data_IF_043816185854
#
_entry.id   IF_043816185854
#
_cell.length_a   1.000
_cell.length_b   1.000
_cell.length_c   1.000
_cell.angle_alpha   90.00
_cell.angle_beta   90.00
_cell.angle_gamma   90.00
#
_symmetry.space_group_name_H-M   'P 1'
#
loop_
_entity.id
_entity.type
_entity.pdbx_description
1 polymer ?
#
# COMPACT_ATOMS: atom_id res chain seq x y z
N UNK A 1 12.15 25.39 -58.07
CA UNK A 1 11.98 25.76 -57.22
C UNK A 1 11.26 25.19 -55.89
N UNK A 2 9.83 25.62 -55.92
CA UNK A 2 8.65 25.28 -55.21
C UNK A 2 8.66 23.82 -54.96
N UNK A 3 8.90 22.60 -55.58
CA UNK A 3 8.44 21.58 -55.14
C UNK A 3 9.54 20.90 -54.46
N UNK A 4 10.78 21.38 -54.30
CA UNK A 4 11.68 21.04 -53.66
C UNK A 4 11.63 21.29 -52.33
N UNK A 5 11.18 22.43 -52.00
CA UNK A 5 10.82 23.73 -50.52
C UNK A 5 9.62 22.67 -49.84
N UNK A 6 8.47 22.30 -50.87
CA UNK A 6 7.30 21.70 -49.98
C UNK A 6 7.68 20.49 -49.51
N UNK A 7 9.03 19.44 -50.09
CA UNK A 7 9.04 17.92 -49.88
C UNK A 7 9.98 18.11 -48.70
N UNK A 8 11.13 19.40 -48.44
CA UNK A 8 11.76 19.49 -47.44
C UNK A 8 10.68 19.92 -46.18
N UNK A 9 10.05 20.75 -46.27
CA UNK A 9 8.73 20.86 -45.01
C UNK A 9 8.01 19.70 -44.54
N UNK A 10 7.59 18.50 -45.74
CA UNK A 10 7.08 17.68 -45.09
C UNK A 10 7.70 16.72 -44.17
N UNK A 11 9.30 16.12 -44.82
CA UNK A 11 10.53 15.77 -43.91
C UNK A 11 10.10 16.40 -42.84
N UNK A 12 10.82 17.66 -42.59
CA UNK A 12 10.73 17.99 -41.19
C UNK A 12 10.05 17.90 -40.22
N UNK A 13 8.23 17.95 -40.37
CA UNK A 13 7.40 17.42 -39.98
C UNK A 13 7.12 16.16 -39.39
N UNK A 14 7.92 15.05 -39.95
CA UNK A 14 7.75 13.64 -39.86
C UNK A 14 9.12 13.08 -38.66
N UNK A 15 10.22 13.94 -38.62
CA UNK A 15 11.02 13.77 -37.79
C UNK A 15 10.80 14.78 -36.12
N UNK A 16 9.41 14.69 -35.93
CA UNK A 16 9.49 15.23 -34.47
C UNK A 16 8.02 15.09 -33.62
N UNK A 17 8.25 13.39 -33.98
CA UNK A 17 7.64 12.45 -33.51
C UNK A 17 8.87 11.67 -31.92
N UNK A 18 8.81 13.16 -30.94
CA UNK A 18 9.46 12.26 -30.15
C UNK A 18 8.36 11.61 -29.43
N UNK A 19 8.69 10.38 -29.45
CA UNK A 19 8.11 9.19 -28.75
C UNK A 19 7.74 9.18 -27.08
N UNK A 20 7.19 10.09 -26.19
CA UNK A 20 6.87 10.35 -24.90
C UNK A 20 7.24 9.44 -24.25
N UNK A 21 8.60 9.51 -23.50
CA UNK A 21 9.11 8.77 -22.44
C UNK A 21 7.85 8.31 -21.89
N UNK A 22 7.67 6.31 -21.65
CA UNK A 22 6.62 6.47 -20.52
C UNK A 22 6.89 6.84 -18.94
N UNK A 23 6.31 6.76 -18.02
CA UNK A 23 5.84 6.91 -16.90
C UNK A 23 5.81 5.73 -16.08
N UNK A 24 7.36 4.84 -15.59
CA UNK A 24 7.27 3.93 -14.77
C UNK A 24 7.28 3.92 -13.20
N UNK A 25 6.21 3.32 -13.03
CA UNK A 25 6.01 2.89 -11.71
C UNK A 25 6.25 1.85 -11.03
N UNK A 26 6.85 1.50 -9.74
CA UNK A 26 7.96 0.73 -9.39
C UNK A 26 7.31 0.43 -7.76
N UNK A 27 6.63 -0.48 -7.65
CA UNK A 27 5.67 -0.41 -5.97
C UNK A 27 6.39 -1.52 -5.25
N UNK A 28 6.91 -1.09 -4.07
CA UNK A 28 8.07 -1.45 -3.31
C UNK A 28 7.29 -2.16 -2.12
N UNK A 29 7.16 -3.13 -1.79
CA UNK A 29 6.62 -4.22 -0.44
C UNK A 29 7.90 -3.66 0.53
N UNK A 30 7.65 -3.03 2.00
CA UNK A 30 8.44 -2.79 2.90
C UNK A 30 8.18 -3.23 4.66
N UNK A 31 8.90 -3.53 5.26
CA UNK A 31 9.27 -3.83 6.60
C UNK A 31 9.45 -2.26 7.31
N UNK A 32 8.76 -1.73 7.82
CA UNK A 32 8.52 -0.72 8.48
C UNK A 32 9.99 -0.93 9.42
N UNK A 33 9.81 -2.13 10.66
CA UNK A 33 10.96 -2.23 11.55
C UNK A 33 12.05 -2.96 10.89
N UNK A 34 13.53 -3.01 11.07
CA UNK A 34 14.52 -3.11 10.97
C UNK A 34 14.38 -4.76 10.78
N UNK A 35 14.93 -5.72 9.94
CA UNK A 35 15.18 -7.14 9.99
C UNK A 35 16.15 -7.11 9.51
N UNK A 36 17.21 -8.65 9.36
CA UNK A 36 18.35 -9.24 9.05
C UNK A 36 18.67 -8.76 7.85
N UNK A 37 17.21 -8.95 6.75
CA UNK A 37 17.60 -8.88 5.72
C UNK A 37 17.22 -7.83 4.75
N UNK A 38 16.41 -6.97 5.65
CA UNK A 38 15.69 -5.69 5.28
C UNK A 38 15.78 -4.91 6.37
N UNK A 39 16.28 -3.42 5.85
CA UNK A 39 16.99 -2.40 6.56
C UNK A 39 16.82 -1.06 6.00
N UNK A 40 17.19 0.02 6.50
CA UNK A 40 17.08 1.28 5.58
C UNK A 40 18.31 1.48 5.12
N UNK A 41 19.44 0.64 4.96
CA UNK A 41 20.17 0.27 4.10
C UNK A 41 20.04 -0.43 2.74
N UNK A 42 19.32 -1.35 3.04
CA UNK A 42 18.64 -1.90 1.93
C UNK A 42 17.94 -1.37 1.06
N UNK A 43 17.22 -1.00 1.83
CA UNK A 43 16.08 0.34 0.69
C UNK A 43 16.60 1.34 0.23
N UNK A 44 17.69 1.86 0.61
CA UNK A 44 18.60 3.11 0.40
C UNK A 44 19.46 2.45 -0.96
N UNK A 45 19.93 1.06 -0.76
CA UNK A 45 20.70 0.64 -2.17
C UNK A 45 19.64 -0.03 -3.39
N UNK A 46 18.35 -0.14 -2.92
CA UNK A 46 17.61 -0.50 -4.17
C UNK A 46 17.59 0.98 -4.44
N UNK A 47 16.97 1.77 -3.57
CA UNK A 47 16.72 3.05 -4.38
C UNK A 47 17.59 3.95 -5.48
N UNK A 48 18.92 3.41 -4.91
CA UNK A 48 20.17 3.78 -5.36
C UNK A 48 20.59 2.84 -6.98
N UNK A 49 19.88 1.82 -7.25
CA UNK A 49 20.30 0.88 -8.47
C UNK A 49 18.66 1.47 -9.37
N UNK A 50 17.52 2.00 -8.80
CA UNK A 50 16.42 2.14 -9.19
C UNK A 50 16.77 3.61 -9.79
N UNK A 51 17.23 4.56 -9.07
CA UNK A 51 17.54 6.24 -9.62
C UNK A 51 15.88 6.70 -9.99
N UNK A 52 14.97 6.57 -8.72
CA UNK A 52 13.77 7.31 -8.70
C UNK A 52 14.00 8.98 -9.16
N UNK A 53 12.68 9.76 -10.30
CA UNK A 53 12.62 11.54 -9.74
C UNK A 53 11.94 11.20 -8.64
N UNK A 54 10.74 10.61 -8.49
CA UNK A 54 9.74 10.87 -7.10
C UNK A 54 9.92 9.06 -6.17
N UNK A 55 9.61 9.83 -4.97
CA UNK A 55 9.63 8.03 -4.06
C UNK A 55 8.28 9.19 -3.22
N UNK A 56 7.49 7.58 -3.93
CA UNK A 56 5.95 8.02 -2.51
C UNK A 56 5.82 7.52 -1.32
N UNK A 57 5.57 8.00 -0.55
CA UNK A 57 5.21 7.52 1.42
C UNK A 57 3.81 7.29 1.27
N UNK A 58 3.95 6.23 2.03
CA UNK A 58 2.40 5.51 2.73
C UNK A 58 2.42 6.47 4.00
N UNK A 59 2.39 7.66 3.80
CA UNK A 59 2.20 9.11 4.90
C UNK A 59 0.90 9.78 4.46
N UNK A 60 0.44 10.52 5.29
CA UNK A 60 -0.77 11.82 5.26
C UNK A 60 0.28 12.67 4.97
N UNK A 61 -0.67 13.87 4.60
CA UNK A 61 0.20 15.06 4.29
C UNK A 61 0.74 15.75 5.63
N UNK A 62 -0.01 15.09 6.74
CA UNK A 62 0.19 15.87 7.67
C UNK A 62 1.88 15.65 8.25
N UNK A 63 2.32 14.78 7.63
CA UNK A 63 3.67 14.31 8.03
C UNK A 63 4.69 15.03 7.10
N UNK A 64 4.76 15.84 6.52
CA UNK A 64 5.43 17.19 5.37
C UNK A 64 5.02 18.14 5.89
N UNK A 65 6.22 19.12 5.12
CA UNK A 65 5.96 20.75 5.34
C UNK A 65 5.94 20.44 3.83
N UNK A 66 5.43 22.41 3.69
CA UNK A 66 4.61 22.59 2.44
C UNK A 66 5.49 22.19 0.99
N UNK A 67 6.79 22.02 1.51
CA UNK A 67 8.24 21.56 0.22
C UNK A 67 8.16 20.42 0.17
N UNK A 68 6.88 19.20 0.74
CA UNK A 68 7.67 17.83 0.94
C UNK A 68 9.06 17.52 1.53
N UNK A 69 9.04 18.17 2.25
CA UNK A 69 10.34 17.25 3.77
C UNK A 69 9.19 17.02 4.55
N UNK A 70 10.07 15.70 5.12
CA UNK A 70 9.73 15.16 6.72
C UNK A 70 9.84 16.53 7.48
N UNK A 71 8.39 16.39 8.56
CA UNK A 71 8.84 17.27 9.42
C UNK A 71 9.57 16.48 10.73
N UNK A 72 9.20 14.96 11.06
CA UNK A 72 9.79 14.57 11.92
C UNK A 72 10.43 13.12 11.35
N UNK A 73 11.88 12.69 11.15
CA UNK A 73 12.11 11.86 10.86
C UNK A 73 11.81 10.48 11.27
N UNK A 74 10.92 9.34 10.94
CA UNK A 74 10.53 8.27 11.62
C UNK A 74 11.88 7.62 11.12
N UNK A 75 12.18 6.39 12.81
CA UNK A 75 12.98 5.65 13.02
C UNK A 75 12.58 4.39 11.55
N UNK A 76 11.34 4.19 11.16
CA UNK A 76 11.37 3.29 10.02
C UNK A 76 12.22 3.03 8.66
N UNK A 77 12.00 1.73 8.37
CA UNK A 77 12.96 1.32 7.43
C UNK A 77 12.82 2.34 6.55
N UNK A 78 11.99 2.93 6.05
CA UNK A 78 11.22 3.87 5.06
C UNK A 78 12.12 5.32 5.40
N UNK A 79 11.31 5.63 6.56
CA UNK A 79 11.82 7.32 6.53
C UNK A 79 13.20 7.62 6.90
N UNK A 80 14.38 6.59 7.07
CA UNK A 80 15.62 6.79 7.25
C UNK A 80 16.39 6.72 6.01
N UNK A 81 15.86 5.65 5.16
CA UNK A 81 16.35 5.77 4.11
C UNK A 81 15.63 6.65 2.59
N UNK A 82 14.53 7.45 2.82
CA UNK A 82 13.97 8.26 2.21
C UNK A 82 14.90 9.58 2.49
N UNK A 83 15.47 9.79 3.53
CA UNK A 83 16.32 11.00 4.12
C UNK A 83 17.20 11.03 3.50
N UNK A 84 18.01 9.92 3.50
CA UNK A 84 19.47 9.56 3.69
C UNK A 84 19.67 9.82 2.36
N UNK A 85 18.21 9.32 1.14
CA UNK A 85 18.46 9.30 -0.60
C UNK A 85 18.33 10.85 -0.85
N UNK A 86 17.26 11.90 -0.07
CA UNK A 86 17.16 12.93 -0.68
C UNK A 86 18.24 13.59 -0.58
N UNK A 87 18.74 13.37 0.97
CA UNK A 87 20.65 14.36 1.13
C UNK A 87 21.55 13.87 -0.08
N UNK A 88 21.21 12.83 -0.30
CA UNK A 88 22.41 12.36 -1.64
C UNK A 88 21.55 13.09 -2.65
N UNK A 89 20.69 13.15 -2.99
CA UNK A 89 20.02 13.63 -4.53
C UNK A 89 19.14 14.51 -4.44
N UNK A 90 19.11 16.03 -3.99
CA UNK A 90 18.54 16.98 -3.98
C UNK A 90 17.12 17.26 -4.98
N UNK A 91 17.54 16.21 -6.21
CA UNK A 91 16.41 16.76 -6.86
C UNK A 91 15.35 15.71 -7.41
N UNK A 92 15.39 14.42 -6.02
CA UNK A 92 14.50 14.03 -6.02
C UNK A 92 13.31 14.42 -5.04
N UNK A 93 11.82 14.17 -5.52
CA UNK A 93 10.87 14.44 -4.55
C UNK A 93 9.71 13.61 -4.37
N UNK A 94 9.57 13.71 -2.66
CA UNK A 94 9.05 12.62 -1.97
C UNK A 94 7.52 13.29 -2.12
N UNK A 95 6.41 12.53 -1.79
CA UNK A 95 4.86 12.23 -1.87
C UNK A 95 4.42 12.07 -1.23
N UNK A 96 3.20 12.16 -0.31
CA UNK A 96 2.36 11.59 0.49
C UNK A 96 1.40 10.90 -0.67
N UNK A 97 0.98 9.59 -0.56
CA UNK A 97 -0.18 8.79 -1.01
C UNK A 97 -0.90 8.46 -0.24
N UNK A 98 -1.18 8.19 1.19
CA UNK A 98 -1.95 7.61 2.40
C UNK A 98 -3.42 8.82 1.86
N UNK A 99 -4.72 7.79 2.47
CA UNK A 99 -5.80 8.55 3.28
C UNK A 99 -5.32 9.45 4.10
N UNK A 100 -6.01 10.29 3.78
CA UNK A 100 -5.77 11.76 4.56
C UNK A 100 -6.60 11.11 5.97
N UNK A 101 -5.62 12.09 6.96
CA UNK A 101 -6.45 11.99 8.40
C UNK A 101 -6.65 10.10 8.74
N UNK A 102 -6.19 9.57 8.02
CA UNK A 102 -6.65 7.92 8.24
C UNK A 102 -6.67 7.60 9.65
N UNK A 103 -6.18 7.92 10.81
CA UNK A 103 -6.02 7.59 12.06
C UNK A 103 -7.45 7.95 12.67
N UNK A 104 -7.57 9.17 12.93
CA UNK A 104 -9.09 9.71 12.94
C UNK A 104 -9.84 9.62 12.45
N UNK A 105 -10.11 9.36 11.70
CA UNK A 105 -11.42 9.07 10.58
C UNK A 105 -11.32 7.03 11.23
N UNK A 106 -10.33 6.77 11.19
CA UNK A 106 -10.84 4.92 12.40
C UNK A 106 -10.98 5.12 13.31
N UNK A 107 -10.62 6.33 14.25
CA UNK A 107 -11.72 6.13 15.06
C UNK A 107 -12.81 7.06 15.54
N UNK A 108 -13.02 8.09 14.34
CA UNK A 108 -14.40 8.57 14.49
C UNK A 108 -15.59 7.53 14.22
N UNK A 109 -15.20 7.17 13.31
CA UNK A 109 -16.16 6.05 12.06
C UNK A 109 -16.16 4.36 13.73
N UNK A 110 -15.22 4.44 14.23
CA UNK A 110 -15.63 2.99 15.25
C UNK A 110 -15.18 1.67 14.67
N UNK A 111 -13.87 1.74 14.04
CA UNK A 111 -13.50 0.68 13.40
C UNK A 111 -12.28 0.72 14.11
N UNK A 112 -11.36 1.25 14.36
CA UNK A 112 -10.79 1.33 15.43
C UNK A 112 -10.60 1.93 17.27
N UNK A 113 -11.13 1.31 18.37
CA UNK A 113 -10.07 -0.10 18.74
C UNK A 113 -10.79 -1.10 17.87
N UNK A 114 -12.18 -1.34 17.65
CA UNK A 114 -13.09 -1.96 17.53
C UNK A 114 -12.50 -3.69 16.55
N UNK A 115 -11.63 -3.11 15.62
CA UNK A 115 -10.95 -4.51 14.97
C UNK A 115 -10.18 -5.18 15.47
N UNK A 116 -8.98 -4.39 16.81
CA UNK A 116 -8.45 -5.57 17.49
C UNK A 116 -9.35 -5.87 18.56
N UNK A 117 -10.50 -5.06 19.04
CA UNK A 117 -10.81 -5.79 20.36
C UNK A 117 -11.79 -7.21 19.72
N UNK A 118 -11.94 -7.02 17.88
CA UNK A 118 -13.22 -8.44 17.66
C UNK A 118 -11.83 -9.30 17.33
N UNK A 119 -11.15 -8.98 16.87
CA UNK A 119 -9.88 -10.58 16.86
C UNK A 119 -9.52 -10.83 17.88
N UNK A 120 -9.44 -10.36 19.01
CA UNK A 120 -9.09 -10.71 19.72
C UNK A 120 -10.16 -11.26 20.74
N UNK A 121 -11.19 -11.34 20.96
CA UNK A 121 -12.26 -11.92 20.73
C UNK A 121 -12.46 -13.48 20.26
N UNK A 122 -12.36 -13.31 18.63
CA UNK A 122 -12.37 -14.39 17.93
C UNK A 122 -11.75 -15.21 18.29
N UNK A 123 -10.13 -15.11 18.82
CA UNK A 123 -8.86 -15.60 19.65
C UNK A 123 -9.40 -16.20 20.48
N UNK A 124 -10.13 -15.56 21.49
CA UNK A 124 -10.95 -15.81 22.55
C UNK A 124 -11.51 -17.24 22.59
N UNK A 125 -12.59 -17.28 21.98
CA UNK A 125 -13.70 -18.10 21.61
C UNK A 125 -13.01 -19.38 20.81
N UNK A 126 -11.89 -18.87 20.37
CA UNK A 126 -11.41 -20.43 19.13
C UNK A 126 -10.62 -21.08 20.36
N UNK A 127 -9.58 -20.28 21.45
CA UNK A 127 -8.98 -21.37 22.39
C UNK A 127 -9.76 -22.14 23.94
N UNK A 128 -11.14 -21.51 23.85
CA UNK A 128 -11.84 -22.26 24.52
C UNK A 128 -13.17 -23.02 24.26
N UNK A 129 -12.79 -23.34 22.40
CA UNK A 129 -13.63 -24.62 21.72
C UNK A 129 -14.96 -24.01 21.71
N UNK A 130 -15.05 -22.59 21.61
CA UNK A 130 -17.24 -21.82 21.46
C UNK A 130 -17.10 -21.66 20.24
N UNK A 131 -15.93 -21.94 19.37
CA UNK A 131 -16.27 -21.16 17.62
C UNK A 131 -16.81 -23.04 17.40
N UNK A 132 -17.67 -23.13 16.21
CA UNK A 132 -18.01 -23.90 15.13
C UNK A 132 -17.27 -24.46 14.50
N UNK A 133 -17.01 -25.65 14.32
CA UNK A 133 -16.01 -26.33 13.14
C UNK A 133 -15.99 -25.37 11.26
N UNK A 134 -16.94 -24.52 11.43
CA UNK A 134 -16.64 -24.18 10.20
C UNK A 134 -16.16 -22.67 10.75
N UNK A 135 -16.58 -22.19 11.77
CA UNK A 135 -16.10 -20.47 12.02
C UNK A 135 -14.30 -20.75 12.85
N UNK A 136 -13.82 -21.87 13.23
CA UNK A 136 -12.16 -22.06 13.39
C UNK A 136 -11.86 -22.89 12.10
N UNK A 137 -12.43 -23.27 11.16
CA UNK A 137 -11.41 -23.69 10.22
C UNK A 137 -11.52 -21.98 9.57
N UNK A 138 -11.83 -21.42 9.15
CA UNK A 138 -12.10 -19.84 9.13
C UNK A 138 -10.74 -19.33 9.55
N UNK A 139 -10.49 -19.08 10.86
CA UNK A 139 -10.08 -18.50 12.02
C UNK A 139 -8.69 -18.97 11.96
N UNK A 140 -8.76 -20.45 11.73
CA UNK A 140 -7.51 -21.25 11.82
C UNK A 140 -6.52 -20.97 10.64
N UNK A 141 -7.44 -20.93 9.28
CA UNK A 141 -6.87 -20.65 8.22
C UNK A 141 -6.23 -19.26 8.04
N UNK A 142 -6.76 -17.94 8.80
CA UNK A 142 -6.44 -16.57 8.64
C UNK A 142 -5.37 -16.99 9.44
N UNK A 143 -4.82 -17.27 10.78
CA UNK A 143 -3.68 -17.41 11.60
C UNK A 143 -2.57 -18.62 10.51
N UNK A 144 -3.03 -19.13 9.72
CA UNK A 144 -1.92 -20.10 9.14
C UNK A 144 -1.42 -19.20 8.04
N UNK A 145 -2.27 -18.53 7.55
CA UNK A 145 -1.20 -17.60 6.44
C UNK A 145 -0.42 -16.68 7.07
N UNK A 146 0.12 -16.56 7.62
CA UNK A 146 1.16 -15.59 8.58
C UNK A 146 2.19 -15.92 8.55
N UNK A 147 2.50 -17.38 8.96
CA UNK A 147 3.78 -17.89 9.10
C UNK A 147 4.59 -18.04 7.67
N UNK A 148 3.95 -18.47 6.76
CA UNK A 148 4.96 -18.25 5.45
C UNK A 148 5.02 -16.99 4.94
N UNK A 149 4.01 -16.01 5.32
CA UNK A 149 4.93 -14.45 5.04
C UNK A 149 6.20 -13.92 5.69
N UNK A 150 5.84 -14.30 7.29
CA UNK A 150 7.12 -14.34 8.19
C UNK A 150 8.27 -14.71 7.29
N UNK A 151 8.35 -16.41 7.00
CA UNK A 151 8.93 -16.95 6.16
C UNK A 151 9.54 -15.99 5.09
N UNK A 152 8.96 -15.46 4.36
CA UNK A 152 9.11 -15.00 2.81
C UNK A 152 9.87 -13.54 3.21
N UNK A 153 9.41 -12.87 4.30
CA UNK A 153 9.89 -11.39 4.69
C UNK A 153 11.61 -11.38 5.31
N UNK A 154 11.69 -12.87 5.87
CA UNK A 154 12.72 -12.96 6.46
C UNK A 154 14.03 -13.06 5.74
N UNK A 155 13.86 -13.33 4.05
CA UNK A 155 14.92 -14.05 3.02
C UNK A 155 15.36 -13.02 2.45
N UNK A 156 14.69 -12.09 1.89
CA UNK A 156 15.15 -11.07 0.82
C UNK A 156 14.17 -10.16 0.73
N UNK A 157 14.33 -9.31 -0.03
CA UNK A 157 13.65 -8.24 -0.46
C UNK A 157 12.84 -8.67 -1.72
N UNK A 158 13.36 -9.46 -2.88
CA UNK A 158 11.95 -9.50 -3.58
C UNK A 158 11.85 -10.85 -3.44
N UNK A 159 11.94 -12.09 -2.44
CA UNK A 159 11.03 -12.81 -1.44
C UNK A 159 9.61 -11.95 -1.13
N UNK A 160 9.49 -10.97 -0.77
CA UNK A 160 8.22 -10.28 -0.56
C UNK A 160 7.74 -9.34 -1.23
N UNK A 161 8.68 -9.07 -2.50
CA UNK A 161 8.30 -8.54 -3.66
C UNK A 161 7.83 -9.77 -4.83
N UNK A 162 7.12 -10.05 -4.77
CA UNK A 162 6.66 -11.15 -6.09
C UNK A 162 5.02 -11.13 -5.83
N UNK A 163 4.61 -11.95 -7.18
CA UNK A 163 3.76 -12.32 -7.26
C UNK A 163 2.75 -13.73 -6.52
N UNK A 164 3.63 -14.45 -5.96
CA UNK A 164 3.65 -15.15 -5.39
C UNK A 164 3.48 -15.01 -3.64
N UNK A 165 4.41 -13.82 -3.25
CA UNK A 165 3.77 -13.23 -1.85
C UNK A 165 2.67 -12.49 -2.01
N UNK A 166 2.41 -11.87 -3.35
CA UNK A 166 1.08 -11.29 -3.21
C UNK A 166 -0.07 -11.77 -2.91
N UNK A 167 0.12 -13.06 -3.52
CA UNK A 167 -1.24 -13.93 -3.78
C UNK A 167 -1.34 -14.11 -1.86
N UNK A 168 -0.25 -14.61 -1.26
CA UNK A 168 -0.61 -14.88 -0.04
C UNK A 168 -1.00 -13.83 0.50
N UNK A 169 -0.74 -12.68 0.72
CA UNK A 169 -1.15 -11.42 1.14
C UNK A 169 -2.62 -10.86 1.11
N UNK A 170 -3.12 -11.82 -0.52
CA UNK A 170 -4.23 -11.39 -0.65
C UNK A 170 -5.34 -12.19 0.12
N UNK A 171 -4.67 -13.80 0.29
CA UNK A 171 -5.54 -14.34 0.63
C UNK A 171 -5.90 -14.44 2.08
N UNK A 172 -4.35 -14.00 2.80
CA UNK A 172 -4.95 -13.42 4.14
C UNK A 172 -6.01 -12.52 4.47
N UNK A 173 -5.65 -11.15 3.81
CA UNK A 173 -6.46 -10.04 3.92
C UNK A 173 -7.73 -10.45 3.52
N UNK A 174 -8.27 -11.46 2.98
CA UNK A 174 -9.29 -11.81 2.43
C UNK A 174 -9.62 -12.33 3.49
N UNK A 175 -9.20 -13.74 4.46
CA UNK A 175 -9.80 -13.98 5.67
C UNK A 175 -9.75 -12.93 6.61
N UNK A 176 -8.72 -12.26 6.42
CA UNK A 176 -8.88 -11.26 7.38
C UNK A 176 -10.26 -10.06 7.44
N UNK A 177 -10.75 -9.57 6.16
CA UNK A 177 -11.80 -8.62 6.36
C UNK A 177 -13.03 -9.11 5.45
N UNK A 178 -12.64 -10.77 4.99
CA UNK A 178 -14.16 -11.12 4.58
C UNK A 178 -14.90 -12.23 4.90
N UNK A 179 -13.51 -12.98 5.64
CA UNK A 179 -14.17 -14.21 6.01
C UNK A 179 -14.39 -14.36 7.78
N UNK A 180 -13.41 -13.33 8.49
CA UNK A 180 -13.84 -13.01 9.69
C UNK A 180 -15.35 -12.28 9.84
N UNK A 181 -15.56 -11.66 9.03
CA UNK A 181 -16.83 -10.68 9.08
C UNK A 181 -18.60 -11.79 9.32
N UNK A 182 -18.19 -13.15 8.60
CA UNK A 182 -18.90 -14.06 8.87
C UNK A 182 -19.21 -14.93 9.81
N UNK A 183 -18.01 -14.49 10.62
CA UNK A 183 -17.99 -15.27 12.08
C UNK A 183 -18.46 -13.90 12.79
N UNK A 184 -18.16 -12.80 12.94
CA UNK A 184 -18.94 -11.44 13.94
C UNK A 184 -20.05 -11.46 13.24
N UNK A 185 -20.61 -11.49 12.11
CA UNK A 185 -22.15 -11.52 11.82
C UNK A 185 -23.28 -12.02 12.13
N UNK A 186 -22.63 -13.68 12.42
CA UNK A 186 -23.52 -14.45 13.06
C UNK A 186 -23.62 -14.74 14.50
N UNK A 187 -22.76 -14.00 15.42
CA UNK A 187 -22.68 -14.04 16.24
C UNK A 187 -23.27 -12.91 17.44
N UNK A 188 -24.10 -13.30 18.48
CA UNK A 188 -24.84 -12.43 19.27
C UNK A 188 -23.47 -11.36 20.05
N UNK A 189 -21.95 -12.60 20.47
CA UNK A 189 -21.60 -11.78 21.33
C UNK A 189 -20.70 -10.56 20.41
N UNK A 190 -21.29 -10.31 19.33
CA UNK A 190 -20.07 -9.22 18.66
C UNK A 190 -21.09 -7.87 18.40
N UNK A 191 -22.33 -8.72 18.77
CA UNK A 191 -23.41 -7.45 18.84
C UNK A 191 -24.08 -6.81 19.61
N UNK A 192 -23.33 -7.56 20.91
CA UNK A 192 -23.97 -6.99 22.45
C UNK A 192 -22.50 -7.17 23.43
N UNK A 193 -21.12 -6.37 22.34
CA UNK A 193 -20.14 -6.02 23.12
C UNK A 193 -19.48 -4.82 22.01
N UNK A 194 -20.01 -3.39 23.18
CA UNK A 194 -19.75 -2.25 22.62
C UNK A 194 -18.35 -1.41 22.97
N UNK A 195 -18.07 -0.44 21.95
CA UNK A 195 -16.90 0.42 22.60
C UNK A 195 -17.50 2.24 22.07
N UNK A 196 -16.80 2.96 22.91
CA UNK A 196 -17.73 4.60 22.86
C UNK A 196 -16.95 5.25 22.04
N UNK A 197 -16.90 5.33 21.04
CA UNK A 197 -16.76 6.46 20.06
C UNK A 197 -16.29 7.93 20.59
N UNK A 198 -15.26 8.53 20.17
CA UNK A 198 -15.04 9.47 20.88
C UNK A 198 -16.40 11.30 21.08
N UNK A 199 -17.44 10.95 20.36
CA UNK A 199 -18.77 11.77 19.93
C UNK A 199 -19.71 11.19 21.01
N UNK A 200 -19.13 9.99 22.12
CA UNK A 200 -19.91 9.51 23.00
C UNK A 200 -21.48 8.52 22.69
N UNK A 201 -21.10 8.51 21.03
CA UNK A 201 -22.19 7.24 20.52
C UNK A 201 -21.38 6.06 20.85
N UNK A 202 -22.10 4.93 20.74
CA UNK A 202 -21.66 3.24 21.24
C UNK A 202 -22.04 2.72 19.94
N UNK A 203 -20.58 2.24 19.25
CA UNK A 203 -20.92 0.84 17.93
C UNK A 203 -20.58 -0.88 18.76
N UNK A 204 -21.38 -1.92 18.05
CA UNK A 204 -20.91 -2.96 18.20
C UNK A 204 -19.70 -3.37 17.62
N UNK A 205 -18.83 -4.40 18.16
CA UNK A 205 -17.77 -4.96 17.73
C UNK A 205 -18.02 -5.42 16.34
N UNK A 206 -18.99 -6.13 16.46
CA UNK A 206 -20.05 -6.35 14.47
C UNK A 206 -19.84 -4.93 13.62
N UNK A 207 -20.63 -4.28 14.27
CA UNK A 207 -20.44 -2.78 13.13
C UNK A 207 -19.27 -2.37 12.86
N UNK A 208 -18.22 -2.09 14.13
CA UNK A 208 -16.99 -1.71 13.96
C UNK A 208 -15.78 -2.58 13.58
N UNK A 209 -16.42 -3.78 13.50
CA UNK A 209 -15.19 -4.97 12.84
C UNK A 209 -15.64 -4.56 11.34
N UNK A 210 -17.36 -4.74 10.70
CA UNK A 210 -17.47 -4.19 9.26
C UNK A 210 -16.77 -3.09 8.30
N UNK A 211 -16.84 -1.91 9.23
CA UNK A 211 -16.23 -0.59 8.92
C UNK A 211 -14.74 -0.68 8.87
N UNK A 212 -14.40 -1.47 10.17
CA UNK A 212 -12.75 -2.02 9.32
C UNK A 212 -12.57 -2.81 7.58
N UNK A 213 -13.41 -3.56 7.36
CA UNK A 213 -13.14 -4.03 6.72
C UNK A 213 -13.63 -3.46 5.34
N UNK A 214 -14.79 -2.21 5.33
CA UNK A 214 -15.18 -1.00 4.43
C UNK A 214 -13.82 -0.48 4.08
N UNK A 215 -13.45 -0.05 5.26
CA UNK A 215 -12.01 0.97 5.18
C UNK A 215 -10.69 0.26 4.70
N UNK A 216 -10.31 -0.91 4.81
CA UNK A 216 -9.81 -1.49 4.17
C UNK A 216 -9.47 -1.82 2.62
N UNK A 217 -10.75 -1.74 2.27
CA UNK A 217 -10.93 -1.29 0.74
C UNK A 217 -11.07 0.18 -0.25
N UNK A 218 -11.48 0.82 0.99
CA UNK A 218 -11.55 2.34 0.75
C UNK A 218 -10.51 3.11 0.53
N UNK A 219 -9.11 2.63 1.75
CA UNK A 219 -7.97 3.08 1.76
C UNK A 219 -7.07 2.88 0.94
N UNK A 220 -7.07 1.08 0.64
CA UNK A 220 -6.24 0.60 -0.73
C UNK A 220 -6.17 1.41 -1.98
N UNK A 221 -7.84 1.62 -2.28
CA UNK A 221 -8.16 2.33 -3.51
C UNK A 221 -7.49 3.57 -3.56
N UNK A 222 -8.34 4.53 -2.21
CA UNK A 222 -7.97 5.43 -2.18
C UNK A 222 -6.27 6.15 -2.18
N UNK A 223 -5.19 5.00 -1.68
CA UNK A 223 -3.97 4.86 -2.18
C UNK A 223 -3.20 4.82 -3.74
N UNK A 224 -4.13 3.96 -4.60
CA UNK A 224 -3.82 3.64 -5.58
C UNK A 224 -4.38 4.95 -6.71
N UNK A 225 -5.64 5.65 -6.19
CA UNK A 225 -6.30 6.96 -6.64
C UNK A 225 -5.09 8.31 -6.71
N UNK A 226 -4.49 8.25 -5.31
CA UNK A 226 -3.14 9.19 -5.02
C UNK A 226 -2.39 9.03 -5.74
N UNK A 227 -1.29 7.57 -6.52
CA UNK A 227 -0.63 7.54 -6.73
C UNK A 227 -0.84 7.28 -8.29
N UNK A 228 -1.77 7.35 -8.88
CA UNK A 228 -2.26 7.61 -10.44
C UNK A 228 -2.35 8.67 -10.66
N UNK A 229 -3.10 9.81 -9.61
CA UNK A 229 -2.90 11.24 -9.85
C UNK A 229 -1.43 12.11 -9.69
N UNK A 230 -0.46 11.36 -8.96
CA UNK A 230 0.53 12.17 -9.03
C UNK A 230 1.68 11.36 -10.30
N UNK A 231 1.65 10.08 -10.73
CA UNK A 231 2.10 9.61 -12.16
C UNK A 231 1.66 10.52 -13.13
N UNK A 232 0.39 10.47 -13.24
CA UNK A 232 -0.39 11.52 -14.62
C UNK A 232 0.06 12.93 -14.53
N UNK A 233 0.31 13.30 -13.24
CA UNK A 233 0.67 14.93 -13.12
C UNK A 233 2.54 14.77 -13.46
N UNK A 234 3.21 13.38 -13.59
CA UNK A 234 4.79 13.47 -14.12
C UNK A 234 4.67 12.96 -14.81
N UNK A 235 4.42 12.68 -16.02
CA UNK A 235 4.82 11.95 -17.36
C UNK A 235 6.24 11.86 -17.75
N UNK A 236 6.50 10.49 -17.81
CA UNK A 236 7.96 10.35 -18.02
C UNK A 236 8.63 10.09 -16.94
N UNK A 237 8.54 9.79 -15.65
CA UNK A 237 9.00 10.01 -14.92
C UNK A 237 9.51 8.80 -14.65
N UNK A 238 10.07 8.24 -13.57
CA UNK A 238 9.90 7.45 -12.62
C UNK A 238 9.94 7.32 -11.39
N UNK A 239 8.94 6.82 -10.83
CA UNK A 239 8.14 6.67 -9.49
C UNK A 239 8.52 5.45 -8.75
N UNK A 240 8.81 5.44 -7.54
CA UNK A 240 8.71 4.56 -6.18
C UNK A 240 7.74 4.79 -5.61
N UNK A 241 6.77 3.71 -5.53
CA UNK A 241 5.97 3.77 -4.26
C UNK A 241 6.22 2.82 -3.07
N UNK A 242 6.64 3.11 -1.63
CA UNK A 242 7.08 2.40 -0.57
C UNK A 242 5.56 2.07 -0.06
N UNK A 243 5.52 0.94 0.55
CA UNK A 243 4.01 0.76 0.89
C UNK A 243 4.13 -0.80 1.88
N UNK A 244 3.41 -0.67 3.11
CA UNK A 244 3.58 -2.05 3.88
C UNK A 244 3.49 -3.36 2.67
N UNK A 245 4.13 -4.24 3.06
CA UNK A 245 4.23 -5.05 2.03
C UNK A 245 2.60 -5.86 1.92
N UNK A 246 2.14 -6.28 3.17
CA UNK A 246 0.61 -6.37 2.65
C UNK A 246 -0.13 -5.50 2.02
N UNK A 247 0.44 -4.48 1.64
CA UNK A 247 -0.80 -3.62 0.66
C UNK A 247 -0.53 -3.69 -1.07
N UNK A 248 0.72 -4.20 -1.34
CA UNK A 248 1.04 -4.40 -2.29
C UNK A 248 0.51 -4.86 -3.52
N UNK A 249 -0.06 -6.02 -2.88
CA UNK A 249 -1.06 -6.98 -3.73
C UNK A 249 -2.23 -5.78 -4.56
N UNK A 250 -2.43 -5.38 -3.59
CA UNK A 250 -4.01 -4.27 -3.67
C UNK A 250 -3.60 -2.84 -5.03
N UNK A 251 -2.73 -2.15 -4.28
CA UNK A 251 -2.23 -1.21 -4.86
C UNK A 251 -1.75 -1.87 -6.11
N UNK A 252 -0.97 -2.60 -6.67
CA UNK A 252 -0.90 -3.39 -7.64
C UNK A 252 -1.49 -3.79 -9.07
N UNK A 253 -2.65 -4.50 -8.00
CA UNK A 253 -3.73 -4.85 -8.93
C UNK A 253 -5.50 -3.68 -9.04
N UNK A 254 -5.32 -2.20 -8.04
CA UNK A 254 -6.13 -1.37 -8.71
C UNK A 254 -4.86 -0.84 -9.65
N UNK A 255 -3.76 -0.33 -9.28
CA UNK A 255 -3.00 0.44 -10.73
C UNK A 255 -3.02 -0.17 -12.04
N UNK A 256 -2.79 -1.53 -11.85
CA UNK A 256 -3.16 -1.98 -13.15
C UNK A 256 -4.66 -1.77 -14.17
N UNK A 257 -5.47 -1.40 -13.41
CA UNK A 257 -6.76 -1.15 -14.06
C UNK A 257 -6.41 0.03 -14.31
N UNK A 258 -6.04 0.85 -13.49
CA UNK A 258 -5.87 2.68 -13.55
C UNK A 258 -5.25 3.23 -14.69
N UNK A 259 -4.01 2.44 -15.24
CA UNK A 259 -3.07 2.64 -16.02
C UNK A 259 -3.09 2.11 -17.32
N UNK A 260 -4.36 1.31 -17.26
CA UNK A 260 -5.03 0.45 -19.17
C UNK A 260 -5.42 1.46 -19.79
N UNK A 261 -4.74 1.62 -20.91
CA UNK A 261 -4.61 2.29 -22.17
C UNK A 261 -3.67 3.74 -21.93
N UNK A 262 -3.01 3.88 -21.10
CA UNK A 262 -2.01 5.06 -20.69
C UNK A 262 -0.56 4.77 -20.68
N UNK A 263 0.11 5.80 -20.59
CA UNK A 263 1.54 5.78 -21.54
C UNK A 263 2.24 5.14 -20.35
N UNK A 264 2.04 4.60 -19.07
CA UNK A 264 2.60 4.28 -17.48
C UNK A 264 2.79 2.67 -17.81
N UNK A 265 3.96 2.08 -17.30
CA UNK A 265 4.48 0.87 -17.24
C UNK A 265 4.69 0.76 -15.54
N UNK A 266 4.23 -0.37 -15.30
CA UNK A 266 4.14 -0.95 -13.69
C UNK A 266 5.47 -2.04 -13.98
N UNK A 267 6.55 -1.50 -13.45
CA UNK A 267 7.40 -2.76 -13.20
C UNK A 267 8.39 -3.03 -11.54
N UNK A 268 8.68 -4.53 -11.87
CA UNK A 268 9.19 -4.94 -10.23
C UNK A 268 10.91 -4.11 -10.15
N UNK A 269 11.19 -3.88 -9.16
CA UNK A 269 12.53 -2.90 -8.65
C UNK A 269 13.95 -4.37 -9.21
N UNK A 270 13.91 -5.38 -9.16
CA UNK A 270 14.55 -6.14 -9.60
C UNK A 270 14.92 -6.90 -10.95
N UNK A 271 13.92 -6.20 -11.80
CA UNK A 271 13.37 -6.16 -13.42
C UNK A 271 14.48 -5.45 -13.93
N UNK A 272 15.66 -5.57 -14.58
CA UNK A 272 16.47 -5.05 -15.72
C UNK A 272 15.90 -4.36 -17.01
#
# INVERSE_FOLDING_TARGET
MNKIILILLILITILSCKTEKSTEIIVIGTLHKPESNFNSETLFNILEDIQPDFILEELDSSFFTSDFRHKDISNSNEGMACEKYIEKYPTVKLRPYEFEGRNEYRINIGSRPTDGLTTKLIDSLNKVDLLSDTEAKIHNKYKALLEPLIVLASKSPENFNNPSTDSICAERQYYQYKMLTRITNKRNEFATRFHTKPNGEKISYRDGYQLASDFWDLRNETMAKNIMRISEQNNGKKIVVLCGFMHRYYIISELRKLTEGKNIILKEFYEK
#
